data_IF_859517034139
#
_entry.id   IF_859517034139
#
_cell.length_a   1.000
_cell.length_b   1.000
_cell.length_c   1.000
_cell.angle_alpha   90.00
_cell.angle_beta   90.00
_cell.angle_gamma   90.00
#
_symmetry.space_group_name_H-M   'P 1'
#
loop_
_entity.id
_entity.type
_entity.pdbx_description
1 polymer ?
#
# COMPACT_ATOMS: atom_id res chain seq x y z
N UNK A 1 3.01 24.24 -11.01
CA UNK A 1 4.20 22.55 -11.63
C UNK A 1 4.95 22.22 -10.78
N UNK A 2 4.28 21.60 -9.44
CA UNK A 2 4.30 20.42 -8.56
C UNK A 2 5.73 19.52 -9.54
N UNK A 3 6.56 19.81 -9.46
CA UNK A 3 7.77 18.51 -9.48
C UNK A 3 7.19 17.62 -8.65
N UNK A 4 7.30 16.67 -8.96
CA UNK A 4 7.13 15.61 -8.11
C UNK A 4 8.67 14.82 -8.36
N UNK A 5 9.60 15.44 -7.81
CA UNK A 5 10.60 14.32 -7.54
C UNK A 5 10.59 12.95 -6.68
N UNK A 6 9.87 12.60 -7.02
CA UNK A 6 9.57 10.88 -6.46
C UNK A 6 10.50 9.91 -7.13
N UNK A 7 11.95 10.15 -6.91
CA UNK A 7 12.96 9.19 -7.29
C UNK A 7 12.99 8.14 -6.43
N UNK A 8 11.77 7.40 -6.18
CA UNK A 8 11.17 6.52 -5.34
C UNK A 8 9.63 5.49 -5.97
N UNK A 9 9.66 4.26 -6.60
CA UNK A 9 8.99 3.75 -7.48
C UNK A 9 7.91 3.97 -6.55
N UNK A 10 6.96 4.16 -7.69
CA UNK A 10 5.44 4.71 -7.18
C UNK A 10 5.09 2.80 -7.16
N UNK A 11 4.24 3.03 -5.65
CA UNK A 11 3.62 1.78 -5.79
C UNK A 11 1.95 1.34 -5.68
N UNK A 12 1.49 0.62 -6.86
CA UNK A 12 0.36 0.80 -7.31
C UNK A 12 -0.17 -0.91 -6.69
N UNK A 13 -1.33 -0.54 -6.16
CA UNK A 13 -2.17 -2.07 -6.30
C UNK A 13 -3.02 -2.57 -7.40
N UNK A 14 -2.89 -3.93 -7.25
CA UNK A 14 -3.67 -4.79 -8.05
C UNK A 14 -5.45 -4.44 -7.67
N UNK A 15 -6.12 -3.80 -7.84
CA UNK A 15 -7.19 -3.75 -7.28
C UNK A 15 -8.11 -4.73 -8.25
N UNK A 16 -8.76 -6.15 -8.54
CA UNK A 16 -9.35 -6.71 -9.43
C UNK A 16 -10.81 -6.78 -8.97
N UNK A 17 -11.13 -5.50 -10.11
CA UNK A 17 -12.62 -4.81 -10.99
C UNK A 17 -12.66 -6.01 -11.42
N UNK A 18 -13.99 -7.18 -11.37
CA UNK A 18 -14.37 -8.09 -12.08
C UNK A 18 -14.33 -8.21 -13.41
N UNK A 19 -14.15 -9.38 -14.21
CA UNK A 19 -14.87 -9.88 -15.81
C UNK A 19 -13.60 -9.01 -16.64
N UNK A 20 -12.62 -9.69 -16.72
CA UNK A 20 -12.27 -9.90 -17.79
C UNK A 20 -11.61 -11.19 -18.13
N UNK A 21 -12.38 -11.96 -18.70
CA UNK A 21 -11.50 -13.11 -18.92
C UNK A 21 -10.49 -13.72 -19.99
N UNK A 22 -9.46 -13.34 -19.26
CA UNK A 22 -8.55 -13.73 -20.11
C UNK A 22 -7.27 -14.97 -19.27
N UNK A 23 -7.42 -16.28 -19.80
CA UNK A 23 -7.16 -17.07 -19.73
C UNK A 23 -5.46 -16.87 -18.78
N UNK A 24 -5.05 -17.47 -17.95
CA UNK A 24 -3.55 -17.47 -17.35
C UNK A 24 -3.10 -16.53 -16.51
N UNK A 25 -4.19 -15.49 -15.49
CA UNK A 25 -3.30 -15.12 -14.06
C UNK A 25 -4.28 -15.74 -13.02
N UNK A 26 -3.78 -16.35 -11.99
CA UNK A 26 -4.38 -16.47 -10.70
C UNK A 26 -4.17 -15.13 -9.90
N UNK A 27 -5.61 -14.59 -9.40
CA UNK A 27 -5.34 -13.76 -8.12
C UNK A 27 -3.89 -13.30 -7.45
N UNK A 28 -2.58 -12.72 -7.75
CA UNK A 28 -1.89 -12.52 -7.23
C UNK A 28 -2.14 -11.13 -5.81
N UNK A 29 -1.77 -12.15 -4.45
CA UNK A 29 -2.04 -11.58 -3.74
C UNK A 29 -0.91 -10.52 -3.14
N UNK A 30 -0.48 -9.40 -4.57
CA UNK A 30 0.30 -8.71 -4.28
C UNK A 30 0.48 -7.49 -4.80
N UNK A 31 1.22 -6.75 -4.03
CA UNK A 31 1.23 -5.27 -5.08
C UNK A 31 2.86 -5.67 -5.60
N UNK A 32 2.83 -4.56 -6.33
CA UNK A 32 3.42 -3.79 -7.47
C UNK A 32 4.33 -2.61 -7.25
N UNK A 33 5.28 -2.20 -7.56
CA UNK A 33 6.13 -1.64 -8.14
C UNK A 33 6.53 -0.72 -9.24
N UNK A 34 6.67 0.34 -9.68
CA UNK A 34 7.18 0.84 -10.99
C UNK A 34 8.03 2.08 -10.88
N UNK A 35 8.87 2.17 -11.95
CA UNK A 35 9.94 3.15 -12.48
C UNK A 35 8.55 4.23 -12.27
N UNK A 36 8.76 5.68 -12.13
CA UNK A 36 7.86 6.32 -12.52
C UNK A 36 8.84 7.62 -13.88
N UNK A 37 8.80 7.92 -14.96
CA UNK A 37 8.95 9.10 -15.52
C UNK A 37 8.56 10.27 -14.91
N UNK A 38 9.33 11.23 -14.82
CA UNK A 38 8.80 12.73 -13.53
C UNK A 38 8.63 13.77 -14.93
N UNK A 39 9.26 13.41 -16.14
CA UNK A 39 8.42 14.61 -17.01
C UNK A 39 7.16 13.73 -17.64
N UNK A 40 7.05 13.18 -18.35
CA UNK A 40 6.21 11.89 -18.73
C UNK A 40 5.01 11.51 -18.57
N UNK A 41 4.72 11.29 -16.83
CA UNK A 41 4.33 10.54 -15.89
C UNK A 41 3.95 9.27 -16.20
N UNK A 42 4.90 8.53 -17.03
CA UNK A 42 4.62 7.28 -17.76
C UNK A 42 5.26 6.15 -16.29
N UNK A 43 4.62 5.08 -16.36
CA UNK A 43 5.12 4.14 -15.78
C UNK A 43 5.56 2.83 -16.29
N UNK A 44 7.09 2.21 -15.73
CA UNK A 44 7.82 1.12 -16.52
C UNK A 44 8.25 0.71 -15.26
N UNK A 45 8.97 -0.83 -15.85
CA UNK A 45 9.59 -1.75 -15.34
C UNK A 45 9.11 -2.06 -14.16
N UNK A 46 7.89 -2.74 -14.45
CA UNK A 46 6.95 -3.26 -13.77
C UNK A 46 7.54 -4.63 -12.74
N UNK A 47 7.44 -4.72 -11.18
CA UNK A 47 7.91 -5.72 -10.66
C UNK A 47 7.16 -6.08 -9.70
N UNK A 48 6.95 -7.11 -8.55
CA UNK A 48 6.32 -7.15 -7.46
C UNK A 48 7.30 -6.40 -6.59
N UNK A 49 6.51 -5.80 -5.91
CA UNK A 49 7.22 -5.64 -4.65
C UNK A 49 6.99 -6.57 -3.33
N UNK A 50 6.08 -6.85 -3.06
CA UNK A 50 5.32 -7.73 -1.50
C UNK A 50 4.14 -8.57 -2.21
N UNK A 51 4.21 -9.73 -1.54
CA UNK A 51 3.70 -10.54 -1.25
C UNK A 51 2.24 -10.32 0.26
N UNK A 52 1.13 -10.49 0.13
CA UNK A 52 0.27 -10.73 1.37
C UNK A 52 0.21 -12.26 1.88
N UNK A 53 0.48 -12.95 2.76
CA UNK A 53 -0.34 -14.07 3.13
C UNK A 53 -1.76 -14.35 3.58
N UNK A 54 -2.44 -12.60 3.25
CA UNK A 54 -3.88 -12.93 3.70
C UNK A 54 -4.47 -12.08 2.81
N UNK A 55 -5.58 -12.91 2.04
CA UNK A 55 -6.36 -11.62 0.98
C UNK A 55 -5.32 -11.02 -0.03
N UNK A 56 -6.48 -10.03 -0.72
CA UNK A 56 -6.03 -9.31 -1.75
C UNK A 56 -5.29 -7.76 -0.98
N UNK A 57 -4.15 -7.51 -1.29
CA UNK A 57 -3.91 -5.61 -0.86
C UNK A 57 -4.75 -4.71 -1.28
N UNK A 58 -5.88 -4.10 -0.57
CA UNK A 58 -6.08 -2.89 -0.63
C UNK A 58 -5.61 -1.36 -0.23
N UNK A 59 -6.07 -0.51 0.60
CA UNK A 59 -5.77 0.86 0.42
C UNK A 59 -4.21 0.38 0.75
N UNK A 60 -3.29 1.65 0.55
CA UNK A 60 -1.76 1.97 1.07
C UNK A 60 -1.71 2.91 0.64
N UNK A 61 -0.97 3.03 2.20
CA UNK A 61 0.07 4.49 2.42
C UNK A 61 1.64 4.37 2.93
N UNK A 62 2.11 5.11 2.99
CA UNK A 62 3.69 5.59 3.28
C UNK A 62 3.65 5.95 4.24
N UNK A 63 4.90 5.58 4.72
CA UNK A 63 5.26 6.22 6.35
C UNK A 63 6.61 7.31 5.96
N UNK A 64 7.29 8.12 6.43
CA UNK A 64 8.16 8.64 6.57
C UNK A 64 9.80 8.06 6.76
N UNK A 65 9.68 7.26 6.72
CA UNK A 65 10.98 5.81 6.21
C UNK A 65 10.73 5.38 5.39
N UNK A 66 9.59 5.45 4.38
CA UNK A 66 9.33 5.05 3.32
C UNK A 66 9.08 3.06 3.10
N UNK A 67 8.17 2.41 4.88
CA UNK A 67 7.65 1.74 5.09
C UNK A 67 6.44 1.33 4.48
N UNK A 68 5.96 0.60 3.95
CA UNK A 68 4.74 0.43 3.01
C UNK A 68 3.42 0.01 4.09
N UNK A 69 2.19 0.22 4.17
CA UNK A 69 1.37 0.21 4.72
C UNK A 69 0.14 -0.38 3.98
N UNK A 70 -0.41 -1.78 3.95
CA UNK A 70 -1.78 -2.04 3.15
C UNK A 70 -2.48 -2.68 4.06
N UNK A 71 -3.90 -2.50 3.60
CA UNK A 71 -4.72 -3.34 3.95
C UNK A 71 -4.93 -4.81 3.32
N UNK A 72 -5.02 -5.59 4.51
CA UNK A 72 -5.00 -7.09 4.07
C UNK A 72 -6.09 -8.16 4.39
N UNK A 73 -6.34 -9.41 4.23
CA UNK A 73 -7.99 -10.13 4.66
C UNK A 73 -8.07 -10.24 6.32
N UNK A 74 -6.58 -10.00 7.41
CA UNK A 74 -6.62 -10.72 8.57
C UNK A 74 -6.28 -8.55 9.21
N UNK A 75 -5.97 -8.00 8.37
CA UNK A 75 -5.72 -6.57 9.30
C UNK A 75 -4.87 -5.76 8.10
N UNK A 76 -4.17 -4.67 8.68
CA UNK A 76 -3.18 -4.06 7.97
C UNK A 76 -1.44 -4.80 8.08
N UNK A 77 -1.10 -5.11 6.76
CA UNK A 77 0.31 -5.35 6.61
C UNK A 77 1.15 -4.34 6.58
N UNK A 78 2.57 -4.54 7.05
CA UNK A 78 3.32 -3.40 7.04
C UNK A 78 5.22 -3.89 6.44
N UNK A 79 5.48 -3.65 5.29
CA UNK A 79 6.47 -3.86 4.41
C UNK A 79 7.93 -2.61 4.44
N UNK A 80 8.62 -3.15 4.79
CA UNK A 80 9.73 -2.08 4.51
C UNK A 80 10.23 -1.62 3.21
N UNK A 81 11.17 -0.41 2.79
CA UNK A 81 11.60 -0.35 1.76
C UNK A 81 11.80 -1.91 0.26
N UNK A 82 12.23 -2.63 0.86
CA UNK A 82 12.87 -3.58 -0.03
C UNK A 82 11.49 -4.58 -0.34
N UNK A 83 10.19 -4.45 0.71
CA UNK A 83 9.33 -5.30 0.35
C UNK A 83 9.36 -6.73 1.47
N UNK A 84 9.88 -6.53 2.33
CA UNK A 84 10.06 -7.61 3.83
C UNK A 84 9.36 -7.08 4.46
N UNK A 85 8.49 -8.14 4.90
CA UNK A 85 7.22 -7.95 5.81
C UNK A 85 7.50 -7.86 7.23
N UNK A 86 7.38 -6.49 7.43
CA UNK A 86 8.38 -6.22 9.04
C UNK A 86 7.40 -6.19 10.14
N UNK A 87 5.84 -6.55 10.14
CA UNK A 87 4.63 -6.21 10.65
C UNK A 87 3.87 -6.28 10.42
N UNK A 88 2.37 -6.43 11.45
CA UNK A 88 1.33 -6.61 11.08
C UNK A 88 0.23 -5.69 12.19
N UNK A 89 -0.72 -5.36 11.46
CA UNK A 89 -2.07 -4.92 12.54
C UNK A 89 -2.83 -6.21 12.40
N UNK A 90 -3.67 -6.54 13.27
CA UNK A 90 -3.72 -8.09 13.43
C UNK A 90 -5.07 -7.71 13.72
N UNK A 91 -5.86 -7.69 13.02
CA UNK A 91 -7.70 -7.40 13.65
C UNK A 91 -8.65 -8.51 13.53
N UNK A 92 -7.83 -9.56 12.61
CA UNK A 92 -9.49 -10.54 12.34
C UNK A 92 -10.54 -10.34 11.50
N UNK A 93 -9.98 -9.03 10.78
CA UNK A 93 -10.96 -8.69 10.14
C UNK A 93 -10.09 -8.30 8.71
N UNK A 94 -10.57 -7.73 7.47
CA UNK A 94 -10.29 -7.23 6.09
C UNK A 94 -9.81 -5.76 6.22
N UNK A 95 -8.98 -4.88 6.27
CA UNK A 95 -9.21 -3.90 6.24
C UNK A 95 -9.16 -3.33 4.73
N UNK A 96 -9.49 -2.87 4.77
CA UNK A 96 -9.81 -1.75 3.30
C UNK A 96 -9.01 -0.47 2.86
N UNK A 97 -9.19 -0.21 3.90
CA UNK A 97 -8.58 1.64 3.76
C UNK A 97 -7.51 2.06 5.22
N UNK A 98 -6.64 2.84 5.20
CA UNK A 98 -5.69 3.70 6.60
C UNK A 98 -5.08 4.61 6.07
N UNK A 99 -5.05 5.40 6.57
CA UNK A 99 -4.47 6.61 7.13
C UNK A 99 -3.82 7.11 7.82
N UNK A 100 -2.69 8.04 8.01
CA UNK A 100 -1.84 8.59 8.83
C UNK A 100 -2.48 10.30 9.29
N UNK A 101 -2.64 9.70 10.63
CA UNK A 101 -2.65 11.20 11.48
C UNK A 101 -2.36 11.58 12.25
N UNK A 102 -2.07 12.94 13.05
CA UNK A 102 -1.00 13.23 13.63
C UNK A 102 -1.29 12.30 15.11
N UNK A 103 -2.47 12.08 15.47
CA UNK A 103 -2.30 10.90 16.86
C UNK A 103 -2.63 8.94 16.13
N UNK A 104 -1.46 9.06 15.44
CA UNK A 104 -1.21 7.64 15.03
C UNK A 104 -2.13 7.17 13.29
N UNK A 105 -2.21 5.94 13.42
CA UNK A 105 -2.31 5.47 12.00
C UNK A 105 -4.02 4.81 12.58
N UNK A 106 -4.82 5.20 11.89
CA UNK A 106 -6.60 5.09 11.89
C UNK A 106 -6.43 4.03 10.75
N UNK A 107 -6.99 2.81 10.87
CA UNK A 107 -7.43 2.33 9.83
C UNK A 107 -9.11 1.21 9.90
N UNK A 108 -9.37 1.21 8.71
CA UNK A 108 -10.78 1.40 8.27
C UNK A 108 -10.98 0.01 8.39
N UNK A 109 -11.89 -1.18 8.68
CA UNK A 109 -12.00 -2.75 8.61
C UNK A 109 -13.34 -2.42 7.84
N UNK A 110 -13.68 -3.63 7.81
CA UNK A 110 -15.67 -3.81 6.89
C UNK A 110 -16.38 -3.16 7.95
N UNK A 111 -16.28 -2.83 9.41
CA UNK A 111 -17.40 -2.91 10.17
C UNK A 111 -16.66 -2.30 11.27
N UNK A 112 -15.92 -1.32 11.25
CA UNK A 112 -15.09 -0.90 12.40
C UNK A 112 -13.96 0.27 12.04
N UNK A 113 -13.16 1.31 12.83
CA UNK A 113 -12.93 2.16 12.44
C UNK A 113 -11.62 1.97 14.43
N UNK A 114 -10.36 1.68 13.99
CA UNK A 114 -9.41 1.50 14.92
C UNK A 114 -8.42 2.74 14.74
N UNK A 115 -8.41 3.50 15.69
CA UNK A 115 -6.65 4.26 15.92
C UNK A 115 -5.80 3.50 17.11
N UNK A 116 -4.62 3.16 15.86
CA UNK A 116 -3.49 2.65 16.61
C UNK A 116 -2.47 4.03 16.97
N UNK A 117 -2.20 3.64 17.60
CA UNK A 117 -1.54 4.58 18.52
C UNK A 117 0.14 4.28 18.49
N UNK A 118 0.74 4.63 17.38
CA UNK A 118 2.12 4.84 16.74
C UNK A 118 3.00 6.00 16.45
N UNK A 119 4.70 5.56 16.38
CA UNK A 119 5.35 6.97 16.38
C UNK A 119 5.21 7.24 14.74
N UNK A 120 5.15 6.10 13.96
CA UNK A 120 5.56 6.68 12.36
C UNK A 120 4.44 7.16 12.24
N UNK A 121 5.03 8.24 11.24
CA UNK A 121 4.39 9.36 10.48
C UNK A 121 3.71 9.05 9.36
N UNK A 122 3.09 9.59 8.40
CA UNK A 122 2.89 9.37 7.46
C UNK A 122 3.67 10.35 6.36
N UNK A 123 3.72 10.17 5.12
CA UNK A 123 4.52 11.09 4.41
C UNK A 123 3.76 12.20 4.03
N UNK A 124 3.94 13.48 4.10
CA UNK A 124 3.10 14.41 3.46
C UNK A 124 2.91 14.96 2.12
N UNK A 125 2.07 14.78 1.34
CA UNK A 125 2.05 14.41 -0.08
C UNK A 125 1.73 16.70 0.00
N UNK A 126 1.86 17.50 0.43
CA UNK A 126 1.43 18.72 0.34
C UNK A 126 2.91 19.44 0.58
N UNK A 127 4.17 18.61 0.62
CA UNK A 127 5.46 19.01 0.33
C UNK A 127 6.03 18.30 -0.96
N UNK A 128 5.45 17.73 -2.00
CA UNK A 128 5.92 17.68 -3.00
C UNK A 128 4.96 18.24 -3.99
#
# INVERSE_FOLDING_TARGET
MVCLEIIRPILLQCKFLGHIRSRLSLPCNCSYQYDVDPVTQSFTNRRVFAYSDSGIPDGIQLDTNGNVYSGCGEGTHVWNPEGTLIGKFFLNSTTAEMIFTKSGLLILDEERIYLADIQAQGIDLAAY
#
